data_IF_205134833965
#
_entry.id   IF_205134833965
#
_cell.length_a   1.000
_cell.length_b   1.000
_cell.length_c   1.000
_cell.angle_alpha   90.00
_cell.angle_beta   90.00
_cell.angle_gamma   90.00
#
_symmetry.space_group_name_H-M   'P 1'
#
loop_
_entity.id
_entity.type
_entity.pdbx_description
1 polymer ?
#
# COMPACT_ATOMS: atom_id res chain seq x y z
N UNK A 1 -0.64 4.20 -6.24
CA UNK A 1 0.25 5.05 -5.59
C UNK A 1 1.87 4.45 -5.76
N UNK A 2 2.62 5.05 -6.00
CA UNK A 2 3.81 4.78 -5.78
C UNK A 2 4.50 4.83 -4.46
N UNK A 3 4.80 3.92 -3.67
CA UNK A 3 5.76 4.31 -2.22
C UNK A 3 6.76 4.86 -2.17
N UNK A 4 6.76 6.14 -1.54
CA UNK A 4 7.37 7.36 -0.88
C UNK A 4 8.21 7.13 0.43
N UNK A 5 8.99 7.70 0.24
CA UNK A 5 10.59 7.57 2.06
C UNK A 5 9.50 8.64 2.85
N UNK A 6 8.97 9.45 2.29
CA UNK A 6 8.48 10.26 3.19
C UNK A 6 6.90 9.83 4.10
N UNK A 7 6.73 8.47 3.39
CA UNK A 7 5.64 8.41 3.65
C UNK A 7 5.53 7.15 4.68
N UNK A 8 5.54 7.08 6.34
CA UNK A 8 6.23 6.06 6.80
C UNK A 8 5.16 6.04 7.79
N UNK A 9 5.57 4.41 8.77
CA UNK A 9 5.22 4.39 9.79
C UNK A 9 5.79 4.15 11.14
N UNK A 10 6.15 4.57 12.45
CA UNK A 10 7.19 4.62 13.33
C UNK A 10 6.09 4.33 14.96
N UNK A 11 6.33 3.73 15.46
CA UNK A 11 5.91 3.48 17.29
C UNK A 11 5.89 5.13 17.70
N UNK A 12 4.86 5.22 18.03
CA UNK A 12 4.62 6.14 18.61
C UNK A 12 5.00 6.55 20.32
N UNK A 13 6.52 7.33 20.25
CA UNK A 13 6.91 7.49 21.32
C UNK A 13 5.83 7.80 23.27
N UNK A 14 5.02 8.55 22.53
CA UNK A 14 4.09 9.30 24.25
C UNK A 14 3.05 8.53 23.94
N UNK A 15 2.22 7.69 22.87
CA UNK A 15 1.10 7.16 23.33
C UNK A 15 0.72 5.63 23.48
N UNK A 16 -0.20 5.24 23.87
CA UNK A 16 -0.15 3.85 24.47
C UNK A 16 -1.91 3.56 24.03
N UNK A 17 -2.10 2.63 23.59
CA UNK A 17 -3.31 2.27 23.54
C UNK A 17 -3.87 1.81 25.59
N UNK A 18 -4.95 1.43 25.46
CA UNK A 18 -6.01 0.73 26.40
C UNK A 18 -5.42 -0.25 27.67
N UNK A 19 -4.44 -0.42 26.81
CA UNK A 19 -3.40 -1.97 27.44
C UNK A 19 -2.06 -1.52 27.58
N UNK A 20 -1.39 -0.60 27.53
CA UNK A 20 -0.79 -0.30 27.86
C UNK A 20 0.88 -0.29 26.50
N UNK A 21 0.23 -0.88 25.20
CA UNK A 21 1.40 -1.16 23.82
C UNK A 21 1.03 0.24 23.21
N UNK A 22 2.13 0.90 22.92
CA UNK A 22 2.62 1.68 22.02
C UNK A 22 1.99 1.51 20.45
N UNK A 23 1.36 3.02 20.17
CA UNK A 23 0.40 2.59 19.16
C UNK A 23 1.41 3.40 18.35
N UNK A 24 1.09 2.89 16.67
CA UNK A 24 1.53 3.40 15.36
C UNK A 24 1.06 4.84 15.24
N UNK A 25 2.34 5.47 14.85
CA UNK A 25 1.73 6.49 14.11
C UNK A 25 2.27 6.80 12.58
N UNK A 26 1.28 7.34 11.72
CA UNK A 26 1.48 7.02 10.26
C UNK A 26 1.96 8.91 9.68
N UNK A 27 3.32 8.80 9.16
CA UNK A 27 3.12 10.02 8.42
C UNK A 27 2.67 9.49 7.22
N UNK A 28 1.53 10.41 6.19
CA UNK A 28 1.36 10.37 5.25
C UNK A 28 0.97 11.54 4.06
N UNK A 29 1.19 11.68 3.21
CA UNK A 29 0.62 12.68 2.67
C UNK A 29 0.41 12.29 0.63
N UNK A 30 -0.35 12.98 0.22
CA UNK A 30 -0.43 12.51 -1.40
C UNK A 30 0.38 13.58 -2.05
N UNK A 31 1.57 12.57 -3.23
CA UNK A 31 2.41 13.51 -3.66
C UNK A 31 2.02 14.36 -5.03
N UNK A 32 2.95 14.91 -5.46
CA UNK A 32 2.15 16.16 -7.06
C UNK A 32 1.75 14.40 -8.45
N UNK A 33 2.48 13.61 -8.00
CA UNK A 33 2.01 12.19 -8.60
C UNK A 33 0.84 11.99 -8.65
N UNK A 34 0.47 11.90 -7.51
CA UNK A 34 -0.80 11.01 -7.31
C UNK A 34 -2.10 12.30 -7.44
N UNK A 35 -1.79 13.34 -7.10
CA UNK A 35 -2.92 14.82 -7.62
C UNK A 35 -3.05 14.88 -9.53
N UNK A 36 -1.76 14.51 -10.03
CA UNK A 36 -1.90 14.82 -11.33
C UNK A 36 -2.32 13.76 -12.27
N UNK A 37 -2.07 12.54 -11.23
CA UNK A 37 -2.77 10.85 -12.06
C UNK A 37 -4.54 11.33 -11.52
N UNK A 38 -5.34 11.59 -10.46
CA UNK A 38 -6.59 11.91 -9.99
C UNK A 38 -7.41 12.90 -11.02
N UNK A 39 -6.00 14.09 -11.30
CA UNK A 39 -6.89 15.29 -11.99
C UNK A 39 -6.78 14.61 -13.53
N UNK A 40 -6.41 13.85 -14.03
CA UNK A 40 -5.94 12.66 -15.38
C UNK A 40 -7.19 11.81 -15.32
N UNK A 41 -7.55 11.42 -14.47
CA UNK A 41 -8.38 10.04 -14.00
C UNK A 41 -10.03 10.79 -14.25
N UNK A 42 -9.88 12.15 -13.85
CA UNK A 42 -11.77 12.79 -14.11
C UNK A 42 -11.57 13.30 -15.55
N UNK A 43 -10.87 14.16 -16.07
CA UNK A 43 -10.83 13.94 -17.91
C UNK A 43 -10.80 12.56 -18.30
N UNK A 44 -10.49 11.91 -18.51
CA UNK A 44 -10.84 10.24 -18.79
C UNK A 44 -12.02 10.06 -18.51
N UNK A 45 -12.57 9.87 -17.50
CA UNK A 45 -14.07 9.72 -17.26
C UNK A 45 -15.25 10.46 -17.65
N UNK A 46 -14.92 11.59 -17.81
CA UNK A 46 -15.62 12.80 -18.36
C UNK A 46 -15.91 12.64 -19.98
N UNK A 47 -14.47 12.34 -20.45
CA UNK A 47 -14.25 12.14 -21.55
C UNK A 47 -15.16 10.88 -22.37
N UNK A 48 -15.16 9.88 -21.39
CA UNK A 48 -15.68 8.64 -21.59
C UNK A 48 -17.21 8.68 -21.32
N UNK A 49 -17.76 9.22 -20.54
CA UNK A 49 -19.04 9.70 -20.06
C UNK A 49 -19.64 10.16 -21.40
N UNK A 50 -19.38 11.21 -21.94
CA UNK A 50 -19.34 11.99 -23.01
C UNK A 50 -19.42 11.12 -24.50
N UNK A 51 -18.44 10.81 -24.88
CA UNK A 51 -18.47 9.82 -25.74
C UNK A 51 -19.30 8.83 -25.89
N UNK A 52 -20.12 8.26 -24.37
CA UNK A 52 -21.38 7.25 -24.35
C UNK A 52 -22.49 7.92 -24.35
N UNK A 53 -22.58 9.27 -24.67
CA UNK A 53 -24.45 10.09 -24.20
C UNK A 53 -24.59 10.83 -23.35
N UNK A 54 -23.33 9.71 -22.48
CA UNK A 54 -24.38 10.54 -20.95
C UNK A 54 -23.83 12.19 -20.40
N UNK A 55 -24.03 12.30 -19.54
CA UNK A 55 -24.38 13.12 -18.62
C UNK A 55 -23.20 13.60 -17.47
N UNK A 56 -22.22 13.89 -17.42
CA UNK A 56 -21.65 13.88 -16.08
C UNK A 56 -22.03 15.29 -15.16
N UNK A 57 -22.82 14.81 -13.97
CA UNK A 57 -23.33 15.57 -12.76
C UNK A 57 -22.05 15.56 -11.48
N UNK A 58 -22.59 17.29 -11.42
CA UNK A 58 -21.77 17.89 -10.66
C UNK A 58 -20.34 18.21 -11.39
N UNK A 59 -19.09 19.57 -10.54
CA UNK A 59 -17.84 19.98 -11.17
C UNK A 59 -17.32 18.90 -10.48
N UNK A 60 -16.10 19.06 -11.56
CA UNK A 60 -14.73 18.43 -11.19
C UNK A 60 -14.18 18.48 -9.81
N UNK A 61 -13.24 17.63 -8.81
CA UNK A 61 -13.35 18.48 -7.77
C UNK A 61 -11.67 19.21 -7.95
N UNK A 62 -11.57 20.43 -7.64
CA UNK A 62 -10.61 21.41 -8.29
C UNK A 62 -9.49 20.82 -7.05
N UNK A 63 -8.21 21.66 -6.83
CA UNK A 63 -6.77 21.73 -5.77
C UNK A 63 -7.33 21.74 -4.63
N UNK A 64 -8.64 22.96 -4.41
CA UNK A 64 -9.01 23.42 -2.99
C UNK A 64 -9.78 21.78 -2.63
N UNK A 65 -10.11 20.89 -3.13
CA UNK A 65 -11.08 19.70 -2.72
C UNK A 65 -9.60 18.88 -3.22
N UNK A 66 -8.76 18.98 -2.91
CA UNK A 66 -7.21 17.89 -3.30
C UNK A 66 -7.54 17.02 -4.46
N UNK A 67 -8.39 17.49 -5.63
CA UNK A 67 -8.80 16.56 -6.93
C UNK A 67 -9.43 15.39 -6.22
N UNK A 68 -10.32 15.39 -5.57
CA UNK A 68 -11.14 14.38 -5.02
C UNK A 68 -10.77 13.35 -4.19
N UNK A 69 -9.24 13.29 -4.16
CA UNK A 69 -8.18 12.41 -3.19
C UNK A 69 -8.53 12.44 -1.80
N UNK A 70 -8.87 11.51 -0.96
CA UNK A 70 -9.24 11.58 0.55
C UNK A 70 -8.07 11.45 1.60
N UNK A 71 -9.08 12.38 2.78
CA UNK A 71 -8.16 12.45 3.57
C UNK A 71 -7.31 10.84 4.11
N UNK A 72 -5.40 11.30 4.11
CA UNK A 72 -5.49 9.27 4.28
C UNK A 72 -5.43 9.09 6.06
N UNK A 73 -5.52 7.66 5.98
CA UNK A 73 -6.18 7.12 6.57
C UNK A 73 -7.91 6.63 6.77
N UNK A 74 -8.59 7.53 5.34
CA UNK A 74 -9.52 6.77 5.66
C UNK A 74 -10.64 5.73 4.56
N UNK A 75 -9.40 5.49 3.90
CA UNK A 75 -9.77 4.30 2.90
C UNK A 75 -9.58 3.25 3.80
N UNK A 76 -10.05 2.03 3.53
CA UNK A 76 -9.27 0.69 3.53
C UNK A 76 -8.29 0.32 2.41
N UNK A 77 -7.34 -0.68 2.46
CA UNK A 77 -6.23 -0.55 1.21
C UNK A 77 -4.76 -0.24 1.50
N UNK A 78 -4.35 -0.15 2.51
CA UNK A 78 -2.99 0.80 2.92
C UNK A 78 -2.15 -0.74 2.36
N UNK A 79 -1.28 -0.06 1.99
CA UNK A 79 0.06 -1.06 1.57
C UNK A 79 1.39 -0.91 1.43
N UNK A 80 2.00 -0.95 1.11
CA UNK A 80 3.69 -0.91 1.35
C UNK A 80 4.54 -0.49 2.63
N UNK A 81 3.40 -0.71 4.20
CA UNK A 81 4.18 -0.67 5.11
C UNK A 81 5.43 -1.78 5.41
N UNK A 82 5.49 -2.61 5.03
CA UNK A 82 6.93 -3.48 5.39
C UNK A 82 7.08 -3.91 3.66
N UNK A 83 7.01 -3.09 2.68
CA UNK A 83 8.18 -3.10 1.29
C UNK A 83 9.03 -4.11 0.93
N UNK A 84 8.80 -4.79 -0.32
CA UNK A 84 9.83 -5.98 -0.08
C UNK A 84 10.60 -5.30 -1.35
N UNK A 85 11.71 -5.63 -1.55
CA UNK A 85 12.83 -5.51 -2.33
C UNK A 85 14.35 -6.07 -1.85
N UNK A 86 15.44 -6.24 -2.96
CA UNK A 86 16.34 -7.35 -2.46
C UNK A 86 17.12 -6.51 -1.76
N UNK A 87 17.15 -5.39 -1.47
CA UNK A 87 17.91 -4.61 -0.61
C UNK A 87 17.85 -4.20 0.89
N UNK A 88 18.15 -4.85 2.03
CA UNK A 88 17.60 -4.42 3.30
C UNK A 88 17.67 -2.66 3.73
N UNK A 89 18.35 -2.38 2.89
CA UNK A 89 18.66 -0.53 3.64
C UNK A 89 17.37 -0.17 3.17
N UNK A 90 16.46 -0.61 1.68
CA UNK A 90 15.30 -0.25 0.99
C UNK A 90 14.46 -0.93 1.61
N UNK A 91 14.34 -1.78 1.87
CA UNK A 91 13.14 -2.83 1.83
C UNK A 91 13.04 -3.59 3.34
N UNK A 92 11.56 -3.83 3.97
CA UNK A 92 11.71 -4.66 5.24
C UNK A 92 11.51 -6.31 4.62
N UNK A 93 11.51 -6.57 3.63
CA UNK A 93 11.09 -8.12 3.60
C UNK A 93 11.36 -8.29 2.39
N UNK A 94 11.95 -9.73 2.04
CA UNK A 94 12.69 -10.09 0.78
C UNK A 94 11.69 -10.73 -0.36
N UNK A 95 11.82 -11.16 -1.20
CA UNK A 95 11.03 -11.33 -2.19
C UNK A 95 10.13 -12.23 -1.88
N UNK A 96 10.52 -13.85 -1.24
CA UNK A 96 9.43 -14.60 -0.30
C UNK A 96 8.53 -13.75 1.24
N UNK A 97 8.80 -12.57 0.74
CA UNK A 97 8.01 -11.60 2.39
C UNK A 97 8.73 -12.25 3.44
N UNK A 98 9.81 -12.83 3.56
CA UNK A 98 10.49 -12.69 4.83
C UNK A 98 11.19 -11.51 5.21
N UNK A 99 10.94 -10.89 6.48
CA UNK A 99 11.88 -10.30 6.96
C UNK A 99 13.93 -10.46 6.57
N UNK A 100 14.15 -9.15 6.44
CA UNK A 100 15.45 -9.06 6.15
C UNK A 100 16.54 -9.33 7.41
N UNK A 101 16.26 -9.05 8.56
CA UNK A 101 16.59 -8.84 9.99
C UNK A 101 16.06 -10.21 10.90
N UNK A 102 14.63 -10.86 10.48
CA UNK A 102 14.74 -11.97 10.94
C UNK A 102 14.06 -13.50 10.02
N UNK A 103 15.06 -14.39 10.58
CA UNK A 103 14.74 -15.27 9.19
C UNK A 103 13.74 -16.41 9.31
N UNK A 104 12.93 -16.22 10.73
CA UNK A 104 11.68 -17.08 10.87
C UNK A 104 9.99 -16.24 10.42
N UNK A 105 10.48 -15.32 10.10
CA UNK A 105 9.20 -13.99 10.37
C UNK A 105 8.77 -13.56 8.40
N UNK A 106 7.92 -13.74 8.29
CA UNK A 106 7.00 -13.70 7.56
C UNK A 106 6.02 -12.69 7.38
N UNK A 107 5.86 -12.26 6.28
CA UNK A 107 4.23 -10.74 6.14
C UNK A 107 3.86 -11.22 5.49
N UNK A 108 3.03 -11.92 5.44
CA UNK A 108 1.45 -12.31 4.41
C UNK A 108 0.29 -11.26 4.10
N UNK A 109 0.69 -9.75 4.46
CA UNK A 109 -0.56 -9.27 4.13
C UNK A 109 -0.24 -8.20 2.47
N UNK A 110 -0.94 -7.08 3.22
CA UNK A 110 -0.65 -6.18 1.58
C UNK A 110 0.43 -5.11 2.13
N UNK A 111 1.38 -5.38 3.48
CA UNK A 111 2.62 -4.24 3.57
C UNK A 111 3.51 -5.21 2.52
N UNK A 112 3.65 -5.95 2.16
CA UNK A 112 5.09 -6.04 1.47
C UNK A 112 4.59 -5.67 -0.48
N UNK A 113 3.77 -5.02 -0.55
CA UNK A 113 3.41 -4.19 -1.70
C UNK A 113 4.72 -3.17 -2.05
N UNK A 114 5.04 -3.21 -3.40
CA UNK A 114 5.90 -1.96 -3.70
C UNK A 114 5.33 -0.65 -4.21
N UNK A 115 3.68 -0.99 -4.73
CA UNK A 115 2.98 -0.12 -5.26
C UNK A 115 1.47 -0.90 -4.87
N UNK A 116 0.72 0.42 -5.50
CA UNK A 116 -0.97 0.08 -5.26
C UNK A 116 -1.46 0.62 -6.62
N UNK A 117 -2.48 -0.57 -7.13
CA UNK A 117 -3.29 -0.06 -8.50
C UNK A 117 -4.32 0.06 -8.46
N UNK A 118 -5.23 0.36 -8.93
CA UNK A 118 -6.20 0.60 -9.49
C UNK A 118 -7.34 -0.54 -8.80
N UNK A 119 -7.25 -1.55 -8.97
CA UNK A 119 -7.98 -3.18 -7.93
C UNK A 119 -7.91 -3.08 -6.54
N UNK A 120 -8.77 -3.89 -5.88
CA UNK A 120 -8.55 -4.63 -4.60
C UNK A 120 -7.07 -5.44 -4.58
N UNK A 121 -6.83 -5.01 -3.39
CA UNK A 121 -5.45 -5.94 -3.05
C UNK A 121 -5.68 -7.47 -2.56
N UNK A 122 -6.89 -7.78 -2.30
CA UNK A 122 -7.27 -9.25 -1.58
C UNK A 122 -6.54 -10.67 -2.72
N UNK A 123 -6.82 -10.41 -3.82
CA UNK A 123 -6.28 -11.18 -4.54
C UNK A 123 -5.12 -11.73 -5.09
N UNK A 124 -4.12 -10.36 -5.16
CA UNK A 124 -3.28 -10.22 -4.90
C UNK A 124 -2.16 -10.83 -3.38
N UNK A 125 -2.83 -10.41 -2.33
CA UNK A 125 -2.01 -11.06 -0.96
C UNK A 125 -2.64 -12.25 -0.96
N UNK A 126 -3.87 -13.21 -1.40
CA UNK A 126 -3.88 -14.48 -1.77
C UNK A 126 -2.18 -15.00 -2.62
N UNK A 127 -2.32 -14.78 -3.68
CA UNK A 127 -1.64 -15.00 -4.67
C UNK A 127 0.06 -14.85 -3.78
N UNK A 128 0.36 -14.22 -3.43
CA UNK A 128 1.87 -14.00 -2.54
C UNK A 128 1.69 -14.82 -1.33
N UNK A 129 0.66 -14.93 -0.87
CA UNK A 129 0.28 -15.94 0.42
C UNK A 129 0.85 -17.36 0.48
N UNK A 130 -0.05 -17.51 -0.87
CA UNK A 130 0.23 -19.09 -1.43
C UNK A 130 1.62 -19.47 -2.10
N UNK A 131 1.88 -18.28 -2.31
CA UNK A 131 3.86 -18.35 -2.88
C UNK A 131 4.51 -18.77 -1.88
N UNK A 132 4.40 -18.07 -0.64
CA UNK A 132 4.85 -17.97 0.43
C UNK A 132 5.39 -19.29 1.53
N UNK A 133 3.75 -19.59 1.17
CA UNK A 133 3.63 -20.70 2.02
C UNK A 133 4.05 -21.83 1.30
N UNK A 134 4.18 -22.28 0.19
CA UNK A 134 4.81 -23.18 -1.06
C UNK A 134 6.67 -22.77 -0.66
N UNK A 135 6.75 -21.93 -0.62
CA UNK A 135 8.63 -21.72 -0.10
C UNK A 135 8.80 -21.91 1.00
N UNK A 136 8.22 -21.97 1.87
CA UNK A 136 8.61 -22.14 3.31
C UNK A 136 7.98 -23.80 3.72
N UNK A 137 7.46 -24.37 2.61
CA UNK A 137 7.29 -26.04 2.57
C UNK A 137 8.27 -26.49 2.40
N UNK A 138 8.84 -26.22 0.94
CA UNK A 138 9.92 -26.21 0.04
C UNK A 138 11.50 -26.42 1.21
N UNK A 139 11.35 -25.12 1.94
CA UNK A 139 12.69 -24.73 2.85
C UNK A 139 12.43 -25.72 3.67
N UNK A 140 11.71 -26.06 4.57
CA UNK A 140 11.55 -26.81 5.54
C UNK A 140 11.43 -28.04 5.21
N UNK A 141 11.36 -28.69 3.92
CA UNK A 141 11.40 -30.21 3.41
C UNK A 141 13.55 -30.31 3.53
N UNK A 142 13.81 -29.58 2.51
CA UNK A 142 15.49 -28.99 2.84
C UNK A 142 16.08 -28.73 4.25
N UNK A 143 15.62 -28.79 5.14
CA UNK A 143 16.26 -28.24 6.57
C UNK A 143 16.66 -26.92 6.36
N UNK A 144 16.64 -26.10 5.74
CA UNK A 144 17.04 -24.77 5.83
C UNK A 144 16.22 -23.42 7.04
N UNK A 145 15.72 -24.12 7.64
CA UNK A 145 15.34 -23.43 8.66
C UNK A 145 15.93 -24.33 10.35
#
# INVERSE_FOLDING_TARGET
SIAQKENYCEIDPTQVDQYGIPVLRFNYHWSDFERKQANHMHDTFEEIAHNMGGIVLGDKPGKDKNFGLNVPGRIIHEVGTTRMGSDPKTSVVNEFERLHDVENVFIVDAGPFVSQADKNPTWTILALSWRTADHIIDQFKKQNF
#
